data_IF_013334322687
#
_entry.id   IF_013334322687
#
_cell.length_a   1.000
_cell.length_b   1.000
_cell.length_c   1.000
_cell.angle_alpha   90.00
_cell.angle_beta   90.00
_cell.angle_gamma   90.00
#
_symmetry.space_group_name_H-M   'P 1'
#
loop_
_entity.id
_entity.type
_entity.pdbx_description
1 polymer ?
#
# COMPACT_ATOMS: atom_id res chain seq x y z
N UNK A 1 15.52 17.36 17.19
CA UNK A 1 13.81 17.16 17.04
C UNK A 1 13.70 15.64 15.97
N UNK A 2 12.89 15.72 16.20
CA UNK A 2 12.70 14.38 15.93
C UNK A 2 12.09 14.18 14.40
N UNK A 3 12.34 13.59 13.36
CA UNK A 3 11.40 13.38 12.26
C UNK A 3 10.61 12.17 11.60
N UNK A 4 9.10 12.30 11.74
CA UNK A 4 8.29 11.42 11.41
C UNK A 4 8.02 11.92 9.77
N UNK A 5 8.43 10.54 9.07
CA UNK A 5 7.72 10.63 7.84
C UNK A 5 6.44 10.02 7.79
N UNK A 6 5.34 10.62 7.51
CA UNK A 6 3.79 10.25 7.56
C UNK A 6 3.16 9.81 5.97
N UNK A 7 3.09 8.87 5.72
CA UNK A 7 2.42 8.30 4.42
C UNK A 7 1.02 7.98 4.18
N UNK A 8 0.51 8.93 3.39
CA UNK A 8 -1.65 8.46 3.61
C UNK A 8 -1.73 7.81 2.46
N UNK A 9 -2.64 7.03 2.50
CA UNK A 9 -3.17 6.12 1.49
C UNK A 9 -4.40 6.32 0.64
N UNK A 10 -4.75 6.12 -0.58
CA UNK A 10 -5.71 7.10 -1.25
C UNK A 10 -7.45 6.92 -0.41
N UNK A 11 -7.59 5.78 0.54
CA UNK A 11 -8.70 5.89 1.12
C UNK A 11 -8.84 7.37 2.47
N UNK A 12 -7.31 7.22 2.83
CA UNK A 12 -7.33 8.33 3.77
C UNK A 12 -7.78 9.79 3.13
N UNK A 13 -7.57 10.27 2.14
CA UNK A 13 -7.44 11.14 1.13
C UNK A 13 -8.38 11.24 0.10
N UNK A 14 -9.33 10.58 0.08
CA UNK A 14 -10.34 10.42 -0.88
C UNK A 14 -11.65 11.58 -1.05
N UNK A 15 -11.71 12.40 0.03
CA UNK A 15 -12.96 13.39 0.17
C UNK A 15 -12.27 14.69 1.22
N UNK A 16 -12.89 15.56 1.38
CA UNK A 16 -12.56 16.99 2.36
C UNK A 16 -12.50 16.50 3.40
N UNK A 17 -13.70 15.84 3.96
CA UNK A 17 -13.40 14.78 5.78
C UNK A 17 -12.31 14.20 6.28
N UNK A 18 -11.79 13.62 5.10
CA UNK A 18 -10.63 12.82 5.37
C UNK A 18 -9.21 14.06 5.18
N UNK A 19 -9.37 14.70 4.35
CA UNK A 19 -8.40 15.69 4.12
C UNK A 19 -8.28 16.50 5.65
N UNK A 20 -9.27 16.83 6.12
CA UNK A 20 -9.81 17.52 7.80
C UNK A 20 -9.26 16.40 8.78
N UNK A 21 -9.32 15.17 8.87
CA UNK A 21 -8.75 13.87 9.34
C UNK A 21 -7.09 13.84 9.55
N UNK A 22 -6.64 13.87 8.07
CA UNK A 22 -5.05 13.70 7.83
C UNK A 22 -4.26 15.49 8.69
N UNK A 23 -5.01 16.34 8.54
CA UNK A 23 -4.58 17.93 9.14
C UNK A 23 -4.70 17.39 10.43
N UNK A 24 -5.86 16.78 11.03
CA UNK A 24 -6.31 16.74 12.43
C UNK A 24 -5.30 15.99 13.37
N UNK A 25 -4.35 14.46 12.72
CA UNK A 25 -3.82 13.66 12.97
C UNK A 25 -2.27 14.57 12.74
N UNK A 26 -1.86 15.56 12.06
CA UNK A 26 -0.70 15.71 11.41
C UNK A 26 -0.48 17.21 12.89
N UNK A 27 -1.71 17.75 13.42
CA UNK A 27 -1.38 18.91 14.33
C UNK A 27 -1.40 18.02 15.58
N UNK A 28 -1.23 16.58 15.91
CA UNK A 28 -1.84 15.90 17.02
C UNK A 28 -0.08 15.87 17.37
N UNK A 29 0.70 15.96 16.33
CA UNK A 29 2.15 15.38 16.97
C UNK A 29 3.27 16.35 15.76
N UNK A 30 3.81 17.50 16.27
CA UNK A 30 4.34 18.44 15.61
C UNK A 30 6.14 17.31 14.74
N UNK A 31 6.33 16.32 15.18
CA UNK A 31 7.27 15.31 14.93
C UNK A 31 6.93 14.78 13.62
N UNK A 32 5.32 14.85 12.97
CA UNK A 32 5.21 14.86 11.62
C UNK A 32 5.19 15.39 10.83
N UNK A 33 6.90 15.69 10.34
CA UNK A 33 7.38 16.87 9.12
C UNK A 33 6.94 16.68 8.23
N UNK A 34 6.98 15.46 7.26
CA UNK A 34 7.11 14.93 5.90
C UNK A 34 5.75 14.01 5.69
N UNK A 35 5.31 14.85 4.72
CA UNK A 35 3.86 14.29 4.53
C UNK A 35 3.79 13.77 3.08
N UNK A 36 3.63 12.26 2.78
CA UNK A 36 4.12 11.63 0.92
C UNK A 36 2.59 11.03 0.83
N UNK A 37 1.69 12.02 0.17
CA UNK A 37 0.07 11.49 -0.16
C UNK A 37 -0.38 10.64 -1.71
N UNK A 38 -1.24 10.07 -1.34
CA UNK A 38 -1.37 8.80 -2.57
C UNK A 38 -2.71 9.86 -3.33
N UNK A 39 -2.90 9.43 -4.65
CA UNK A 39 -4.23 9.66 -4.98
C UNK A 39 -5.39 9.59 -4.60
N UNK A 40 -6.37 10.07 -4.26
CA UNK A 40 -7.81 9.92 -3.85
C UNK A 40 -8.09 8.84 -4.53
N UNK A 41 -8.42 7.86 -3.10
CA UNK A 41 -9.33 6.57 -3.23
C UNK A 41 -10.47 6.68 -3.55
N UNK A 42 -11.10 5.29 -3.07
CA UNK A 42 -12.16 5.27 -3.23
C UNK A 42 -12.71 5.94 -1.87
N UNK A 43 -14.42 6.46 -2.24
CA UNK A 43 -15.14 6.96 -0.91
C UNK A 43 -15.93 5.72 -0.11
N UNK A 44 -16.74 5.15 -1.30
CA UNK A 44 -17.23 3.95 -1.39
C UNK A 44 -17.35 2.59 -1.58
N UNK A 45 -18.02 1.52 -1.47
CA UNK A 45 -18.21 0.52 -2.51
C UNK A 45 -18.44 0.50 -4.07
N UNK A 46 -17.66 0.62 -5.08
CA UNK A 46 -18.48 0.94 -6.09
C UNK A 46 -17.72 2.20 -6.66
N UNK A 47 -17.32 2.81 -5.81
CA UNK A 47 -16.96 3.93 -6.34
C UNK A 47 -15.46 4.24 -7.43
N UNK A 48 -14.90 5.35 -7.82
CA UNK A 48 -13.52 4.55 -8.88
C UNK A 48 -12.53 5.30 -8.32
N UNK A 49 -11.71 4.91 -8.27
CA UNK A 49 -9.90 5.18 -7.55
C UNK A 49 -10.10 6.89 -8.77
N UNK A 50 -8.87 7.67 -8.39
CA UNK A 50 -8.58 8.94 -8.94
C UNK A 50 -7.54 7.97 -10.28
N UNK A 51 -6.45 7.41 -9.62
CA UNK A 51 -5.85 6.76 -10.57
C UNK A 51 -6.61 6.04 -11.73
N UNK A 52 -7.25 4.86 -11.64
CA UNK A 52 -8.38 4.07 -12.04
C UNK A 52 -8.77 5.17 -13.44
N UNK A 53 -9.21 6.18 -13.01
CA UNK A 53 -9.88 7.04 -13.58
C UNK A 53 -8.53 7.94 -14.81
N UNK A 54 -7.52 8.18 -14.58
CA UNK A 54 -6.74 8.94 -15.14
C UNK A 54 -6.25 7.50 -16.32
N UNK A 55 -5.95 6.23 -16.05
CA UNK A 55 -5.96 5.08 -17.18
C UNK A 55 -6.71 5.34 -17.72
N UNK A 56 -7.75 5.36 -17.14
CA UNK A 56 -9.36 4.82 -18.23
C UNK A 56 -9.01 6.45 -19.51
N UNK A 57 -9.02 7.46 -18.65
CA UNK A 57 -8.93 8.68 -20.00
C UNK A 57 -7.70 8.85 -20.87
N UNK A 58 -6.35 7.91 -20.16
CA UNK A 58 -5.56 8.00 -21.16
C UNK A 58 -6.09 6.90 -22.47
N UNK A 59 -6.63 5.54 -21.90
CA UNK A 59 -6.67 4.58 -23.10
C UNK A 59 -7.63 5.16 -23.75
N UNK A 60 -8.87 5.75 -23.58
CA UNK A 60 -9.41 6.30 -24.16
C UNK A 60 -9.56 7.47 -25.24
N UNK A 61 -11.01 7.39 -26.40
CA UNK A 61 -10.81 8.62 -27.45
C UNK A 61 -11.41 9.88 -26.50
N UNK A 62 -11.15 10.90 -27.47
CA UNK A 62 -11.14 12.16 -26.70
C UNK A 62 -12.59 13.06 -26.30
N UNK A 63 -13.40 12.07 -26.69
CA UNK A 63 -14.77 12.76 -26.33
C UNK A 63 -15.02 11.42 -24.77
N UNK A 64 -14.77 10.85 -24.93
CA UNK A 64 -14.84 9.98 -23.66
C UNK A 64 -13.93 10.18 -22.74
N UNK A 65 -12.75 10.53 -22.46
CA UNK A 65 -11.77 11.32 -21.78
C UNK A 65 -12.13 12.66 -21.36
N UNK A 66 -12.88 13.50 -21.67
CA UNK A 66 -13.28 14.24 -21.29
C UNK A 66 -14.16 14.69 -20.58
N UNK A 67 -15.55 13.49 -20.99
CA UNK A 67 -16.29 12.85 -19.43
C UNK A 67 -15.57 12.43 -18.42
N UNK A 68 -14.42 11.38 -18.97
CA UNK A 68 -13.67 11.04 -16.98
C UNK A 68 -13.13 12.43 -16.71
N UNK A 69 -12.35 13.18 -17.95
CA UNK A 69 -11.47 14.55 -16.94
C UNK A 69 -12.71 15.35 -16.05
N UNK A 70 -13.85 15.25 -16.67
CA UNK A 70 -15.25 15.85 -16.16
C UNK A 70 -15.25 15.49 -14.34
N UNK A 71 -15.30 13.74 -14.46
CA UNK A 71 -15.04 13.56 -13.06
C UNK A 71 -14.34 13.48 -12.22
N UNK A 72 -12.89 13.55 -12.95
CA UNK A 72 -12.10 13.54 -11.75
C UNK A 72 -12.23 14.69 -11.31
N UNK A 73 -12.16 16.18 -12.10
CA UNK A 73 -12.38 17.70 -11.83
C UNK A 73 -12.95 17.67 -10.76
N UNK A 74 -14.48 16.95 -10.74
CA UNK A 74 -15.31 17.68 -9.93
C UNK A 74 -15.32 16.62 -8.32
N UNK A 75 -14.31 15.55 -8.40
CA UNK A 75 -14.24 15.04 -7.62
C UNK A 75 -13.05 16.01 -6.69
N UNK A 76 -12.13 16.47 -7.27
CA UNK A 76 -11.30 17.62 -6.89
C UNK A 76 -11.73 18.81 -6.40
N UNK A 77 -12.62 19.33 -7.07
CA UNK A 77 -13.63 20.39 -6.69
C UNK A 77 -14.12 20.05 -5.65
N UNK A 78 -14.88 19.19 -5.27
CA UNK A 78 -15.66 19.12 -3.85
C UNK A 78 -14.17 19.02 -2.58
N UNK A 79 -13.46 18.61 -3.17
CA UNK A 79 -12.33 18.58 -1.81
C UNK A 79 -11.93 20.10 -1.89
N UNK A 80 -11.76 21.02 -2.95
CA UNK A 80 -11.33 22.31 -2.81
C UNK A 80 -12.02 23.31 -2.27
N UNK A 81 -13.46 22.66 -2.66
CA UNK A 81 -14.62 23.96 -2.41
C UNK A 81 -14.97 23.61 -0.48
N UNK A 82 -14.65 22.26 0.04
CA UNK A 82 -14.84 22.13 1.44
C UNK A 82 -13.46 22.40 2.35
N UNK A 83 -12.01 22.56 1.81
CA UNK A 83 -10.73 22.41 2.11
C UNK A 83 -9.60 23.81 1.40
N UNK A 84 -10.13 24.27 0.90
CA UNK A 84 -8.49 25.49 0.12
C UNK A 84 -9.74 25.80 -0.56
N UNK A 85 -10.46 26.72 -0.61
CA UNK A 85 -11.36 26.96 -1.59
C UNK A 85 -10.65 28.52 -2.64
N UNK A 86 -9.60 29.17 -2.21
CA UNK A 86 -8.94 29.45 -2.98
C UNK A 86 -7.90 29.33 -3.73
N UNK A 87 -7.89 27.50 -3.70
CA UNK A 87 -7.07 27.17 -4.86
C UNK A 87 -7.36 27.30 -5.96
N UNK A 88 -6.56 27.61 -7.05
CA UNK A 88 -6.78 27.85 -8.76
C UNK A 88 -6.97 26.12 -9.27
N UNK A 89 -7.87 25.21 -8.70
CA UNK A 89 -7.89 23.82 -9.55
C UNK A 89 -8.70 23.89 -10.85
N UNK A 90 -8.78 25.66 -11.69
CA UNK A 90 -8.87 25.40 -13.07
C UNK A 90 -7.71 25.79 -14.11
N UNK A 91 -6.38 26.31 -13.20
CA UNK A 91 -4.98 26.88 -13.69
C UNK A 91 -4.82 25.61 -13.56
N UNK A 92 -4.32 24.66 -12.50
CA UNK A 92 -4.09 23.30 -12.32
C UNK A 92 -4.31 22.65 -13.47
N UNK A 93 -5.33 21.93 -13.67
CA UNK A 93 -6.53 20.99 -14.26
C UNK A 93 -6.03 21.76 -15.88
N UNK A 94 -6.36 22.29 -16.02
CA UNK A 94 -5.65 23.19 -17.49
C UNK A 94 -3.88 22.41 -18.22
N UNK A 95 -3.50 23.26 -16.87
CA UNK A 95 -1.96 22.80 -17.61
C UNK A 95 -1.80 21.35 -17.62
N UNK A 96 -2.13 20.69 -16.87
CA UNK A 96 -2.51 19.08 -16.58
C UNK A 96 -2.77 18.26 -18.09
N UNK A 97 -4.04 19.19 -18.74
CA UNK A 97 -4.84 18.91 -19.64
C UNK A 97 -4.14 18.51 -20.75
N UNK A 98 -3.23 20.20 -21.54
CA UNK A 98 -2.42 20.52 -22.46
C UNK A 98 -1.23 19.45 -22.61
N UNK A 99 -0.91 18.40 -21.28
CA UNK A 99 0.43 17.84 -21.13
C UNK A 99 -0.32 16.57 -20.95
N UNK A 100 -1.24 15.92 -21.14
CA UNK A 100 -1.91 14.80 -20.48
C UNK A 100 -1.59 13.55 -21.63
N UNK A 101 -1.40 13.79 -22.50
CA UNK A 101 -1.14 12.68 -23.60
C UNK A 101 0.56 12.75 -24.05
N UNK A 102 1.29 13.31 -23.09
CA UNK A 102 3.14 13.52 -23.13
C UNK A 102 3.19 11.96 -22.66
N UNK A 103 2.65 11.60 -21.72
CA UNK A 103 3.47 9.99 -21.43
C UNK A 103 1.83 9.02 -20.68
N UNK A 104 1.96 7.89 -20.28
CA UNK A 104 1.36 7.56 -19.51
C UNK A 104 1.35 7.15 -18.17
N UNK A 105 2.60 7.47 -17.99
CA UNK A 105 3.28 7.85 -16.66
C UNK A 105 3.35 9.44 -15.67
N UNK A 106 3.17 10.07 -16.62
CA UNK A 106 2.58 11.57 -16.88
C UNK A 106 1.03 11.71 -16.57
N UNK A 107 0.51 10.83 -16.81
CA UNK A 107 -1.45 11.15 -16.75
C UNK A 107 -1.74 10.47 -15.56
N UNK A 108 -0.68 9.17 -14.93
CA UNK A 108 -1.48 8.37 -14.00
C UNK A 108 -0.85 9.32 -12.74
N UNK A 109 0.44 10.10 -12.90
CA UNK A 109 0.61 10.52 -11.88
C UNK A 109 0.55 12.03 -11.28
N UNK A 110 -0.86 12.50 -11.81
CA UNK A 110 -1.81 13.54 -11.67
C UNK A 110 -2.37 13.54 -10.55
N UNK A 111 -3.28 12.35 -10.50
CA UNK A 111 -3.47 12.42 -9.21
C UNK A 111 -2.79 12.74 -7.68
N UNK A 112 -1.75 12.17 -7.57
CA UNK A 112 -1.10 12.43 -6.59
C UNK A 112 -0.46 13.76 -6.60
N UNK A 113 -0.32 14.53 -7.32
CA UNK A 113 0.31 15.64 -8.00
C UNK A 113 -0.76 16.40 -7.45
N UNK A 114 -2.16 16.48 -7.55
CA UNK A 114 -3.04 17.01 -7.38
C UNK A 114 -3.47 16.89 -6.17
N UNK A 115 -3.74 16.24 -5.51
CA UNK A 115 -3.78 16.05 -4.11
C UNK A 115 -2.95 16.67 -3.46
N UNK A 116 -1.85 16.32 -3.39
CA UNK A 116 -0.66 16.96 -2.60
C UNK A 116 -0.79 18.80 -3.33
N UNK A 117 -0.61 18.98 -3.88
CA UNK A 117 -1.02 20.27 -4.18
C UNK A 117 -2.09 21.15 -3.32
N UNK A 118 -3.21 20.11 -3.55
CA UNK A 118 -4.77 21.25 -2.66
C UNK A 118 -4.34 20.76 -1.11
N UNK A 119 -3.76 19.70 -0.53
CA UNK A 119 -3.44 19.13 0.49
C UNK A 119 -2.14 19.89 1.40
N UNK A 120 -1.12 20.82 0.67
CA UNK A 120 -0.51 21.82 1.01
C UNK A 120 -0.91 23.10 0.98
N UNK A 121 -1.96 23.56 0.03
CA UNK A 121 -2.57 24.48 0.18
C UNK A 121 -3.58 24.79 1.10
N UNK A 122 -4.46 23.83 1.99
CA UNK A 122 -5.59 23.60 2.75
C UNK A 122 -4.52 23.43 3.70
N UNK A 123 -3.25 22.99 3.76
CA UNK A 123 -2.33 23.02 5.43
C UNK A 123 -1.42 24.48 5.16
N UNK A 124 -1.08 24.84 4.62
CA UNK A 124 -0.30 25.77 3.91
C UNK A 124 1.19 25.60 4.60
N UNK A 125 1.33 24.32 4.46
CA UNK A 125 2.60 23.69 4.39
C UNK A 125 3.39 23.73 2.87
N UNK A 126 4.90 23.65 2.74
CA UNK A 126 5.34 24.01 1.23
C UNK A 126 5.15 22.19 0.84
N UNK A 127 4.91 22.55 -0.40
CA UNK A 127 4.61 21.35 -1.66
C UNK A 127 6.04 20.84 -2.37
N UNK A 128 6.62 20.24 -2.35
CA UNK A 128 7.91 19.88 -3.25
C UNK A 128 7.34 18.37 -4.20
N UNK A 129 7.51 19.03 -5.48
CA UNK A 129 6.89 18.01 -6.63
C UNK A 129 7.96 16.64 -6.63
N UNK A 130 7.06 15.46 -6.39
CA UNK A 130 7.95 14.31 -6.42
C UNK A 130 9.15 13.74 -7.64
N UNK A 131 8.51 14.91 -8.90
CA UNK A 131 9.54 15.20 -10.16
C UNK A 131 11.16 15.30 -9.44
N UNK A 132 11.18 16.50 -8.74
CA UNK A 132 12.45 16.90 -7.99
C UNK A 132 12.92 15.92 -7.14
N UNK A 133 12.23 14.98 -6.43
CA UNK A 133 12.67 13.78 -5.40
C UNK A 133 13.15 12.67 -5.69
N UNK A 134 12.48 11.99 -6.84
CA UNK A 134 12.90 11.09 -6.85
C UNK A 134 13.46 10.48 -7.92
N UNK A 135 14.31 9.51 -7.96
CA UNK A 135 15.24 9.64 -9.37
C UNK A 135 15.15 7.96 -10.03
N UNK A 136 15.16 8.00 -11.22
CA UNK A 136 14.97 6.73 -11.77
C UNK A 136 16.36 6.58 -12.25
N UNK A 137 17.05 5.37 -13.13
CA UNK A 137 17.80 5.47 -13.81
C UNK A 137 17.10 5.04 -15.40
N UNK A 138 18.05 4.94 -16.14
CA UNK A 138 17.65 4.92 -17.31
C UNK A 138 16.61 3.52 -17.69
N UNK A 139 17.13 2.05 -16.86
CA UNK A 139 16.29 1.10 -17.04
C UNK A 139 14.77 1.42 -16.30
N UNK A 140 14.46 2.23 -15.63
CA UNK A 140 13.27 2.83 -14.44
C UNK A 140 13.08 2.32 -13.38
N UNK A 141 14.62 1.69 -13.00
CA UNK A 141 14.86 1.55 -11.29
C UNK A 141 15.07 2.53 -10.62
N UNK A 142 14.95 2.54 -9.37
CA UNK A 142 15.25 4.02 -8.42
C UNK A 142 16.72 3.91 -8.63
N UNK A 143 17.27 5.23 -8.90
CA UNK A 143 18.48 5.55 -8.17
C UNK A 143 18.70 5.79 -6.71
N UNK A 144 18.66 5.14 -5.58
CA UNK A 144 19.01 5.29 -4.77
C UNK A 144 19.91 6.54 -3.87
N UNK A 145 21.02 6.43 -4.29
CA UNK A 145 21.82 7.66 -4.32
C UNK A 145 21.49 9.49 -4.32
N UNK A 146 21.16 9.13 -5.96
CA UNK A 146 20.74 10.35 -6.25
C UNK A 146 19.15 10.83 -5.39
N UNK A 147 18.35 10.27 -5.63
CA UNK A 147 16.99 9.99 -4.78
C UNK A 147 17.41 10.38 -3.31
N UNK A 148 18.28 9.75 -2.21
CA UNK A 148 18.74 10.40 -1.24
C UNK A 148 19.45 11.80 -1.06
N UNK A 149 20.03 12.41 -2.23
CA UNK A 149 20.69 13.41 -1.95
C UNK A 149 19.24 14.84 -2.39
N UNK A 150 18.80 14.67 -3.26
CA UNK A 150 17.36 15.41 -3.36
C UNK A 150 16.73 15.40 -2.35
N UNK A 151 15.85 14.53 -1.61
CA UNK A 151 15.29 14.38 -0.73
C UNK A 151 15.81 14.84 0.31
N UNK A 152 17.31 14.97 0.60
CA UNK A 152 18.02 15.53 1.81
C UNK A 152 17.73 17.23 1.81
N UNK A 153 18.68 17.41 0.47
CA UNK A 153 18.88 19.20 0.03
C UNK A 153 17.55 19.89 0.03
N UNK A 154 16.44 19.08 -0.31
CA UNK A 154 14.89 19.63 -0.77
C UNK A 154 14.59 19.90 0.88
N UNK A 155 14.65 18.75 1.67
CA UNK A 155 13.12 18.71 2.39
C UNK A 155 13.74 18.80 3.78
N UNK A 156 15.12 18.90 4.10
CA UNK A 156 15.66 18.97 5.31
C UNK A 156 15.40 20.83 5.77
N UNK A 157 15.83 21.78 4.67
CA UNK A 157 16.04 23.20 5.01
C UNK A 157 14.39 23.26 4.95
N UNK A 158 13.56 23.25 4.47
CA UNK A 158 12.18 23.40 4.90
C UNK A 158 11.38 22.91 6.23
N UNK A 159 12.19 21.69 6.54
CA UNK A 159 11.42 21.29 8.41
C UNK A 159 10.25 20.76 7.88
N UNK A 160 9.35 21.23 7.29
CA UNK A 160 8.29 20.22 6.98
C UNK A 160 7.56 20.37 5.83
N UNK A 161 7.20 19.08 4.42
CA UNK A 161 6.85 19.16 3.48
C UNK A 161 5.25 18.45 3.52
N UNK A 162 4.83 18.94 2.27
CA UNK A 162 3.78 17.83 1.61
C UNK A 162 4.20 17.39 -0.05
N UNK A 163 4.15 16.26 0.12
CA UNK A 163 4.79 15.59 -1.15
C UNK A 163 3.89 14.88 -1.87
N UNK A 164 4.24 14.77 -3.27
CA UNK A 164 2.93 13.73 -4.12
C UNK A 164 3.68 12.16 -4.04
N UNK A 165 3.38 11.39 -3.66
CA UNK A 165 3.57 9.78 -3.58
C UNK A 165 4.05 9.51 -5.58
N UNK A 166 4.42 7.72 -5.55
CA UNK A 166 4.00 7.08 -6.44
C UNK A 166 5.08 7.70 -7.74
N UNK A 167 5.45 8.42 -8.34
CA UNK A 167 6.09 9.23 -9.54
C UNK A 167 7.68 9.85 -8.78
N UNK A 168 8.75 9.66 -10.18
CA UNK A 168 9.51 11.02 -9.95
C UNK A 168 9.88 10.90 -10.92
N UNK A 169 11.09 11.22 -11.91
CA UNK A 169 11.97 11.61 -13.02
C UNK A 169 12.78 10.39 -13.56
N UNK A 170 13.07 10.72 -15.01
CA UNK A 170 14.28 9.46 -15.26
C UNK A 170 15.15 10.61 -15.68
N UNK A 171 16.35 10.16 -16.22
CA UNK A 171 17.59 10.76 -16.83
C UNK A 171 17.13 11.60 -18.15
N UNK A 172 15.98 11.62 -18.74
CA UNK A 172 16.05 11.96 -20.09
C UNK A 172 14.53 13.54 -19.67
N UNK A 173 14.42 13.65 -18.16
CA UNK A 173 13.11 14.49 -17.81
C UNK A 173 11.83 14.26 -17.83
N UNK A 174 11.56 12.64 -18.42
CA UNK A 174 10.15 12.23 -18.51
C UNK A 174 10.00 11.86 -17.08
N UNK A 175 8.31 11.88 -17.08
CA UNK A 175 7.94 11.67 -15.54
C UNK A 175 8.18 9.91 -15.52
N UNK A 176 8.55 9.07 -14.47
CA UNK A 176 8.28 8.10 -14.44
C UNK A 176 7.47 7.10 -13.31
N UNK A 177 6.66 6.16 -13.07
CA UNK A 177 5.80 5.72 -12.62
C UNK A 177 6.70 4.34 -11.63
N UNK A 178 6.25 4.64 -10.39
CA UNK A 178 6.96 3.25 -9.34
C UNK A 178 5.81 2.10 -9.91
N UNK A 179 5.82 1.38 -9.99
CA UNK A 179 5.07 -0.11 -10.84
C UNK A 179 3.62 -0.61 -9.41
N UNK A 180 4.02 -0.44 -8.72
CA UNK A 180 2.98 -1.03 -7.68
C UNK A 180 3.09 -0.39 -5.91
N UNK A 181 1.89 0.11 -5.76
CA UNK A 181 2.71 0.29 -4.01
C UNK A 181 3.32 1.49 -4.00
N UNK A 182 3.81 2.46 -5.04
CA UNK A 182 4.35 3.85 -5.35
C UNK A 182 4.57 4.77 -4.20
N UNK A 183 3.28 4.73 -3.75
CA UNK A 183 3.30 6.15 -2.31
C UNK A 183 3.87 5.61 -1.29
N UNK A 184 3.80 4.12 -1.26
CA UNK A 184 4.47 3.44 0.08
C UNK A 184 5.82 3.58 -0.28
N UNK A 185 6.08 3.10 -1.06
CA UNK A 185 7.85 3.21 -1.94
C UNK A 185 8.48 4.33 -1.63
N UNK A 186 7.81 5.63 -1.96
CA UNK A 186 7.73 7.10 -1.50
C UNK A 186 8.33 7.35 -0.60
N UNK A 187 7.20 6.93 0.86
CA UNK A 187 7.31 7.23 1.65
C UNK A 187 8.43 6.63 2.55
N UNK A 188 8.81 5.44 2.19
CA UNK A 188 10.00 4.26 2.79
C UNK A 188 11.06 5.04 2.45
N UNK A 189 11.71 5.91 1.00
CA UNK A 189 12.56 6.48 0.81
C UNK A 189 12.81 7.37 1.07
N UNK A 190 11.53 8.42 1.59
CA UNK A 190 11.69 9.69 2.01
C UNK A 190 12.38 8.91 3.53
N UNK A 191 11.68 8.07 4.76
CA UNK A 191 12.19 7.89 5.70
C UNK A 191 13.23 7.47 6.01
N UNK A 192 13.76 7.17 5.11
CA UNK A 192 15.51 5.91 4.93
C UNK A 192 16.01 7.22 4.38
N UNK A 193 15.71 8.45 3.63
CA UNK A 193 17.45 9.28 3.44
C UNK A 193 17.05 10.69 4.33
N UNK A 194 15.59 10.57 4.88
CA UNK A 194 16.06 11.57 6.16
C UNK A 194 16.26 11.17 7.39
N UNK A 195 16.59 9.67 7.50
CA UNK A 195 17.36 8.92 8.62
C UNK A 195 16.10 9.49 9.95
N UNK A 196 15.02 9.01 9.60
CA UNK A 196 13.99 9.70 10.09
C UNK A 196 13.92 8.77 11.41
N UNK A 197 13.07 9.27 12.88
CA UNK A 197 12.84 8.59 13.74
C UNK A 197 12.00 7.42 13.97
N UNK A 198 11.29 8.13 13.11
CA UNK A 198 9.47 7.20 12.89
C UNK A 198 8.92 7.58 11.21
N UNK A 199 8.68 5.72 10.77
CA UNK A 199 7.33 5.58 9.24
C UNK A 199 6.49 5.27 9.59
N UNK A 200 5.64 6.19 9.77
CA UNK A 200 3.97 6.03 9.96
C UNK A 200 3.16 5.97 8.38
N UNK A 201 2.88 4.21 8.19
CA UNK A 201 1.91 4.55 6.82
C UNK A 201 0.92 4.75 7.34
N UNK A 202 -0.15 5.33 7.19
CA UNK A 202 -1.74 5.55 7.51
C UNK A 202 -2.85 5.20 6.56
N UNK A 203 -3.18 3.99 6.68
CA UNK A 203 -4.13 3.40 5.76
C UNK A 203 -5.61 3.21 6.42
N UNK A 204 -6.43 2.38 5.95
CA UNK A 204 -8.15 2.17 6.30
C UNK A 204 -8.33 1.32 7.36
N UNK A 205 -7.12 0.34 7.65
CA UNK A 205 -7.34 -0.61 8.83
C UNK A 205 -6.22 -0.38 9.74
N UNK A 206 -6.96 -1.11 11.34
CA UNK A 206 -6.19 -1.04 12.46
C UNK A 206 -5.29 -1.88 12.40
N UNK A 207 -4.09 -1.94 11.61
CA UNK A 207 -2.65 -3.05 11.59
C UNK A 207 -2.68 -4.13 11.02
N UNK A 208 -1.67 -5.02 10.99
CA UNK A 208 -2.13 -6.65 10.79
C UNK A 208 -2.94 -7.65 11.76
N UNK A 209 -3.61 -8.34 11.65
CA UNK A 209 -4.06 -9.18 12.28
C UNK A 209 -4.02 -10.83 12.25
N UNK A 210 -3.96 -11.76 12.86
CA UNK A 210 -3.96 -12.99 13.36
C UNK A 210 -4.28 -13.48 11.42
N UNK A 211 -5.94 -13.00 11.38
CA UNK A 211 -6.35 -13.12 10.05
C UNK A 211 -7.12 -12.27 9.57
N UNK A 212 -8.03 -12.22 8.09
CA UNK A 212 -8.70 -11.27 7.94
C UNK A 212 -9.84 -10.78 9.15
N UNK A 213 -10.18 -9.93 9.66
CA UNK A 213 -10.90 -9.52 10.30
C UNK A 213 -13.11 -9.67 10.16
N UNK A 214 -12.86 -9.36 8.53
CA UNK A 214 -14.17 -9.73 7.78
C UNK A 214 -14.47 -11.09 7.77
N UNK A 215 -13.60 -11.88 7.68
CA UNK A 215 -13.81 -13.33 7.65
C UNK A 215 -13.76 -13.85 8.93
N UNK A 216 -13.00 -13.47 9.85
CA UNK A 216 -12.97 -13.79 11.47
C UNK A 216 -13.22 -12.68 12.10
N UNK A 217 -14.41 -12.74 13.11
CA UNK A 217 -14.39 -11.18 13.75
C UNK A 217 -13.44 -11.40 14.81
N UNK A 218 -13.07 -12.62 14.94
CA UNK A 218 -12.26 -12.67 16.47
C UNK A 218 -11.00 -12.97 16.07
N UNK A 219 -10.32 -12.57 15.37
CA UNK A 219 -8.88 -12.06 14.71
C UNK A 219 -8.05 -10.76 15.85
N UNK A 220 -7.07 -11.29 16.03
CA UNK A 220 -6.43 -10.18 17.78
C UNK A 220 -5.37 -9.73 16.66
N UNK A 221 -5.17 -8.23 16.61
CA UNK A 221 -4.31 -7.54 16.64
C UNK A 221 -2.96 -8.06 16.82
N UNK A 222 -1.84 -8.23 16.10
CA UNK A 222 -0.39 -8.08 16.22
C UNK A 222 -0.23 -6.78 16.45
N UNK A 223 0.45 -6.76 17.71
CA UNK A 223 1.09 -5.56 17.79
C UNK A 223 2.42 -5.07 17.09
N UNK A 224 2.87 -6.03 16.84
CA UNK A 224 4.86 -6.20 16.67
C UNK A 224 4.73 -7.09 15.91
N UNK A 225 5.46 -6.83 14.72
CA UNK A 225 5.79 -7.83 13.63
C UNK A 225 7.31 -7.53 13.12
N UNK A 226 8.06 -8.67 12.96
CA UNK A 226 9.36 -8.41 12.09
C UNK A 226 9.47 -7.74 10.93
N UNK A 227 10.27 -7.33 10.16
CA UNK A 227 10.56 -6.74 8.87
C UNK A 227 10.48 -7.82 7.59
N UNK A 228 11.17 -8.85 8.51
CA UNK A 228 11.47 -9.74 7.54
C UNK A 228 9.77 -10.74 7.16
N UNK A 229 9.13 -11.15 8.34
CA UNK A 229 7.66 -11.49 8.51
C UNK A 229 6.93 -10.39 7.54
N UNK A 230 6.85 -9.16 7.72
CA UNK A 230 5.90 -8.35 7.14
C UNK A 230 5.70 -8.95 5.42
N UNK A 231 7.67 -8.91 5.12
CA UNK A 231 7.54 -8.50 3.74
C UNK A 231 6.74 -10.02 3.18
N UNK A 232 7.43 -11.09 3.87
CA UNK A 232 6.60 -12.55 3.44
C UNK A 232 5.27 -12.66 3.44
N UNK A 233 4.58 -12.09 4.49
CA UNK A 233 2.90 -11.98 4.57
C UNK A 233 2.87 -11.01 3.05
N UNK A 234 3.16 -10.00 2.91
CA UNK A 234 2.70 -8.97 1.91
C UNK A 234 2.86 -9.98 0.55
N UNK A 235 3.89 -10.55 0.62
CA UNK A 235 3.84 -11.32 -0.64
C UNK A 235 2.78 -13.11 -0.92
N UNK A 236 2.50 -13.17 0.51
CA UNK A 236 1.29 -14.17 0.60
C UNK A 236 0.48 -13.59 0.62
N UNK A 237 -0.13 -12.13 -0.19
CA UNK A 237 -1.22 -11.77 0.07
C UNK A 237 -1.86 -11.02 1.18
N UNK A 238 -1.45 -10.10 1.99
CA UNK A 238 -1.66 -9.68 3.22
C UNK A 238 -1.59 -7.97 2.30
N UNK A 239 -2.97 -7.43 2.09
CA UNK A 239 -3.30 -6.19 1.56
C UNK A 239 -3.01 -5.15 2.90
N UNK A 240 -1.97 -5.31 3.55
CA UNK A 240 -1.91 -3.62 4.45
C UNK A 240 -0.60 -3.14 3.74
N UNK A 241 0.42 -3.56 3.47
CA UNK A 241 1.74 -2.93 2.84
C UNK A 241 2.19 -3.48 1.66
N UNK A 242 2.61 -2.86 0.42
CA UNK A 242 3.49 -3.45 -0.89
C UNK A 242 4.95 -3.84 -0.17
N UNK A 243 5.18 -4.85 -0.64
CA UNK A 243 6.69 -6.06 -0.30
C UNK A 243 7.35 -4.70 -0.47
N UNK A 244 7.70 -3.88 -1.94
CA UNK A 244 8.03 -3.04 -2.54
C UNK A 244 8.81 -2.00 -1.11
N UNK A 245 7.77 -1.31 -0.68
CA UNK A 245 8.52 -0.31 0.72
C UNK A 245 8.76 -0.78 1.38
N UNK A 246 8.87 -2.02 1.98
CA UNK A 246 9.99 -2.29 2.94
C UNK A 246 11.28 -2.52 2.70
N UNK A 247 11.37 -2.44 1.43
CA UNK A 247 13.04 -2.58 1.07
C UNK A 247 13.76 -1.39 1.30
N UNK A 248 13.43 -0.18 1.00
CA UNK A 248 14.06 1.14 1.62
C UNK A 248 14.62 0.79 3.14
N UNK A 249 13.90 0.43 4.02
CA UNK A 249 14.13 0.56 5.45
C UNK A 249 14.93 -0.47 5.65
N UNK A 250 15.17 -1.61 4.92
CA UNK A 250 15.92 -2.68 5.29
C UNK A 250 17.66 -2.22 5.97
N UNK A 251 18.08 -2.66 7.30
CA UNK A 251 18.75 -2.19 8.00
C UNK A 251 19.18 -0.77 8.28
N UNK A 252 18.05 -0.12 8.08
CA UNK A 252 18.08 1.08 8.70
C UNK A 252 18.04 1.67 10.08
N UNK A 253 17.09 0.49 10.80
CA UNK A 253 16.71 0.90 12.15
C UNK A 253 15.42 1.55 12.20
N UNK A 254 14.61 1.92 11.06
CA UNK A 254 13.73 2.65 11.18
C UNK A 254 12.56 1.91 11.25
N UNK A 255 12.05 2.27 12.45
CA UNK A 255 10.52 1.56 12.71
C UNK A 255 9.15 1.82 11.96
N UNK A 256 8.57 0.84 10.96
CA UNK A 256 7.19 1.24 10.85
C UNK A 256 5.96 1.01 11.68
N UNK A 257 5.12 2.17 11.63
CA UNK A 257 4.03 2.13 12.27
C UNK A 257 2.69 2.11 11.47
N UNK A 258 2.14 0.89 11.28
CA UNK A 258 0.66 0.70 10.78
C UNK A 258 -0.31 1.53 11.78
N UNK A 259 -0.90 2.71 10.81
CA UNK A 259 -1.81 3.33 11.51
C UNK A 259 -3.11 3.42 10.61
N UNK A 260 -4.49 3.37 11.28
CA UNK A 260 -5.78 3.49 10.64
C UNK A 260 -6.42 5.18 10.68
N UNK A 261 -6.26 6.04 10.04
CA UNK A 261 -6.69 6.92 9.29
C UNK A 261 -8.06 7.45 10.07
N UNK A 262 -8.82 5.89 10.24
CA UNK A 262 -10.43 6.64 10.54
C UNK A 262 -10.64 6.16 12.52
N UNK A 263 -9.38 5.67 13.11
CA UNK A 263 -9.43 5.38 14.12
C UNK A 263 -7.74 5.90 14.73
N UNK A 264 -7.59 7.03 14.52
CA UNK A 264 -6.14 7.64 14.64
C UNK A 264 -5.65 7.08 16.12
N UNK A 265 -6.20 6.69 17.34
CA UNK A 265 -6.19 6.54 18.51
C UNK A 265 -5.69 5.12 18.94
N UNK A 266 -6.42 4.08 17.83
CA UNK A 266 -5.71 3.00 17.80
C UNK A 266 -3.93 2.92 17.62
N UNK A 267 -3.39 1.99 18.41
CA UNK A 267 -1.56 1.77 18.05
C UNK A 267 -1.89 0.99 16.76
N UNK A 268 -2.08 0.55 16.34
CA UNK A 268 -1.85 -0.14 15.04
C UNK A 268 -0.81 -1.23 15.02
N UNK A 269 -0.03 -1.78 13.81
CA UNK A 269 0.66 -2.67 14.23
C UNK A 269 2.29 -2.29 13.92
N UNK A 270 3.57 -2.14 15.14
CA UNK A 270 4.42 -1.67 14.42
C UNK A 270 5.65 -3.12 13.60
N UNK A 271 6.15 -2.39 12.80
CA UNK A 271 6.89 -3.49 12.19
C UNK A 271 8.34 -2.89 12.18
N UNK A 272 9.39 -3.74 12.80
CA UNK A 272 10.43 -3.42 13.29
C UNK A 272 11.62 -4.67 13.22
N UNK A 273 12.82 -4.20 12.90
CA UNK A 273 13.60 -5.52 13.76
C UNK A 273 13.97 -6.21 14.58
N UNK A 274 13.11 -5.18 15.40
CA UNK A 274 13.70 -5.65 17.12
C UNK A 274 12.08 -6.47 17.89
N UNK A 275 11.25 -6.75 16.84
CA UNK A 275 10.07 -7.43 16.71
C UNK A 275 10.53 -8.81 16.85
N UNK A 276 9.72 -9.77 17.18
CA UNK A 276 9.36 -11.23 17.41
C UNK A 276 9.65 -11.65 16.13
N UNK A 277 10.38 -12.98 15.75
CA UNK A 277 10.96 -13.55 14.38
C UNK A 277 9.49 -14.05 13.63
N UNK A 278 8.79 -14.49 14.08
CA UNK A 278 7.53 -14.69 13.57
C UNK A 278 6.51 -14.55 14.69
N UNK A 279 4.99 -14.17 14.35
CA UNK A 279 3.69 -14.24 14.47
C UNK A 279 2.88 -14.73 14.46
N UNK A 280 1.84 -15.42 14.88
CA UNK A 280 0.92 -16.30 14.31
C UNK A 280 0.24 -15.23 13.41
N UNK A 281 -0.35 -15.38 12.16
CA UNK A 281 -1.04 -14.86 11.10
C UNK A 281 -1.08 -15.55 9.85
N UNK A 282 -2.55 -15.36 9.07
CA UNK A 282 -3.27 -16.46 8.13
C UNK A 282 -3.12 -15.29 7.20
N UNK A 283 -2.79 -15.50 5.90
CA UNK A 283 -3.21 -14.64 5.18
C UNK A 283 -3.49 -15.77 3.83
N UNK A 284 -3.82 -14.66 2.46
CA UNK A 284 -4.25 -15.42 1.29
C UNK A 284 -4.50 -14.88 0.22
N UNK A 285 -4.77 -15.42 -1.04
CA UNK A 285 -4.81 -15.11 -2.08
C UNK A 285 -5.65 -16.02 -2.88
N UNK A 286 -6.82 -15.05 -3.97
CA UNK A 286 -8.00 -15.92 -4.36
C UNK A 286 -7.91 -15.63 -5.87
N UNK A 287 -8.85 -16.28 -6.49
CA UNK A 287 -8.94 -16.21 -8.07
C UNK A 287 -7.60 -16.51 -8.60
N UNK A 288 -6.63 -17.93 -8.03
CA UNK A 288 -5.31 -18.51 -8.71
C UNK A 288 -5.99 -19.59 -9.52
N UNK A 289 -5.10 -20.38 -10.34
CA UNK A 289 -5.10 -21.34 -11.23
C UNK A 289 -4.36 -22.62 -11.00
N UNK A 290 -4.74 -23.54 -11.05
CA UNK A 290 -3.83 -25.03 -11.31
C UNK A 290 -4.36 -25.87 -12.31
N UNK A 291 -3.95 -26.64 -12.90
CA UNK A 291 -4.62 -27.68 -13.83
C UNK A 291 -5.62 -28.53 -12.96
N UNK A 292 -6.22 -28.90 -13.59
CA UNK A 292 -7.13 -29.49 -13.02
C UNK A 292 -6.46 -31.39 -12.58
N UNK A 293 -5.78 -31.96 -13.62
CA UNK A 293 -4.83 -33.15 -13.22
C UNK A 293 -3.68 -32.69 -12.34
N UNK A 294 -3.57 -31.74 -11.94
CA UNK A 294 -2.09 -31.24 -11.13
C UNK A 294 -1.99 -32.42 -10.03
N UNK A 295 -0.95 -33.03 -10.00
CA UNK A 295 -0.27 -33.93 -9.40
C UNK A 295 0.94 -33.28 -8.44
N UNK A 296 1.16 -32.88 -7.25
CA UNK A 296 2.03 -32.82 -6.48
C UNK A 296 3.36 -33.35 -6.51
N UNK A 297 3.62 -34.40 -6.77
CA UNK A 297 4.37 -34.50 -6.81
C UNK A 297 5.71 -34.29 -8.04
N UNK A 298 4.87 -34.46 -9.22
CA UNK A 298 5.57 -34.06 -10.80
C UNK A 298 5.76 -32.60 -11.04
N UNK A 299 5.00 -31.31 -10.16
CA UNK A 299 5.07 -30.08 -10.73
C UNK A 299 5.94 -29.45 -9.33
N UNK A 300 6.15 -28.13 -9.59
CA UNK A 300 6.12 -26.92 -8.39
C UNK A 300 5.03 -26.42 -8.65
N UNK A 301 3.95 -26.46 -7.52
CA UNK A 301 2.71 -26.08 -7.66
C UNK A 301 2.86 -24.29 -7.54
N UNK A 302 3.30 -23.51 -8.28
CA UNK A 302 2.80 -22.33 -8.05
C UNK A 302 1.46 -21.45 -9.12
N UNK A 303 0.28 -21.10 -8.33
CA UNK A 303 -0.90 -21.36 -9.07
C UNK A 303 -0.85 -20.19 -9.94
N UNK A 304 -1.23 -19.83 -11.41
CA UNK A 304 -1.07 -18.99 -12.22
C UNK A 304 -2.21 -17.86 -11.89
N UNK A 305 -1.66 -16.28 -12.12
CA UNK A 305 -3.33 -15.51 -12.22
C UNK A 305 -4.13 -15.12 -12.72
N UNK A 306 -4.14 -16.43 -14.07
CA UNK A 306 -4.95 -15.98 -15.19
C UNK A 306 -5.57 -17.59 -15.74
N UNK A 307 -6.57 -17.86 -16.39
CA UNK A 307 -7.06 -19.54 -16.53
C UNK A 307 -6.46 -19.79 -17.88
N UNK A 308 -6.43 -21.23 -17.90
CA UNK A 308 -5.73 -21.87 -19.18
C UNK A 308 -6.57 -23.15 -19.36
N UNK A 309 -6.49 -23.46 -20.49
CA UNK A 309 -7.35 -24.70 -20.88
C UNK A 309 -6.80 -25.88 -19.78
N UNK A 310 -7.77 -26.90 -19.15
CA UNK A 310 -7.86 -27.72 -18.04
C UNK A 310 -7.67 -27.30 -16.93
N UNK A 311 -7.15 -25.69 -16.79
CA UNK A 311 -7.36 -25.49 -15.70
C UNK A 311 -8.55 -24.98 -14.44
N UNK A 312 -8.07 -25.65 -12.87
CA UNK A 312 -9.17 -25.02 -12.05
C UNK A 312 -8.72 -23.57 -11.09
N UNK A 313 -10.12 -22.80 -10.67
CA UNK A 313 -9.80 -21.87 -9.90
C UNK A 313 -9.42 -22.66 -8.26
N UNK A 314 -8.64 -22.01 -7.82
CA UNK A 314 -8.11 -22.44 -6.48
C UNK A 314 -7.76 -20.92 -5.42
N UNK A 315 -7.55 -21.08 -4.12
CA UNK A 315 -7.54 -19.76 -3.80
C UNK A 315 -6.07 -20.78 -2.49
N UNK A 316 -5.14 -19.42 -2.82
CA UNK A 316 -3.41 -20.04 -1.84
C UNK A 316 -4.00 -19.54 -0.45
N UNK A 317 -3.41 -20.20 0.79
CA UNK A 317 -3.20 -19.73 2.15
C UNK A 317 -2.18 -19.93 2.60
N UNK A 318 -1.62 -18.72 3.48
CA UNK A 318 -0.41 -19.22 4.00
C UNK A 318 -0.27 -18.60 5.19
N UNK A 319 0.20 -19.94 6.21
CA UNK A 319 -0.57 -19.98 7.86
C UNK A 319 0.90 -19.70 8.32
N UNK A 320 1.41 -18.76 8.61
CA UNK A 320 2.69 -18.39 9.59
C UNK A 320 2.47 -18.68 11.55
N UNK A 321 3.47 -18.88 11.92
CA UNK A 321 3.69 -19.12 13.18
C UNK A 321 2.99 -20.28 14.14
N UNK A 322 2.80 -21.21 12.86
CA UNK A 322 2.27 -22.53 13.86
C UNK A 322 3.49 -23.72 14.04
N UNK A 323 2.93 -23.54 15.54
CA UNK A 323 3.48 -24.26 16.21
C UNK A 323 3.59 -26.68 15.40
N UNK A 324 4.89 -27.54 15.64
CA UNK A 324 4.29 -28.52 14.92
C UNK A 324 3.03 -29.39 15.32
N UNK A 325 2.76 -29.37 16.37
CA UNK A 325 1.51 -29.55 16.99
C UNK A 325 0.31 -28.57 16.29
N UNK A 326 0.02 -27.90 16.34
CA UNK A 326 -0.92 -27.31 15.06
C UNK A 326 -0.74 -27.14 13.11
N UNK A 327 0.17 -27.77 13.30
CA UNK A 327 0.78 -27.38 11.85
C UNK A 327 -0.05 -28.91 11.79
N UNK A 328 0.84 -30.74 12.64
CA UNK A 328 -0.18 -31.47 12.20
C UNK A 328 -1.30 -31.45 11.89
N UNK A 329 -2.26 -30.90 13.00
CA UNK A 329 -3.97 -30.51 13.22
C UNK A 329 -4.53 -30.12 12.11
N UNK A 330 -3.68 -28.90 11.39
CA UNK A 330 -3.88 -28.37 10.18
C UNK A 330 -4.20 -29.39 8.81
N UNK A 331 -3.25 -30.11 8.32
CA UNK A 331 -2.67 -31.05 7.88
C UNK A 331 -3.96 -32.32 7.85
N UNK A 332 -4.31 -33.00 8.98
CA UNK A 332 -5.19 -34.19 9.99
C UNK A 332 -6.55 -33.02 9.30
N UNK A 333 -7.02 -32.17 9.40
CA UNK A 333 -8.60 -31.40 9.40
C UNK A 333 -8.96 -31.02 8.70
N UNK A 334 -7.72 -30.25 7.62
CA UNK A 334 -8.16 -29.40 6.21
C UNK A 334 -8.05 -30.34 5.14
N UNK A 335 -9.36 -30.31 3.98
CA UNK A 335 -9.24 -30.72 2.72
C UNK A 335 -8.44 -29.87 2.19
N UNK A 336 -7.47 -30.13 2.13
CA UNK A 336 -6.52 -29.59 0.76
C UNK A 336 -6.01 -30.30 -0.28
N UNK A 337 -6.07 -29.44 -1.74
CA UNK A 337 -5.56 -30.07 -2.81
C UNK A 337 -3.96 -30.55 -3.07
N UNK A 338 -3.49 -29.35 -2.12
CA UNK A 338 -1.87 -29.28 -1.51
C UNK A 338 -1.20 -28.67 -0.29
N UNK A 339 -0.46 -29.26 0.40
CA UNK A 339 0.10 -28.48 1.46
C UNK A 339 1.64 -28.56 0.88
N UNK A 340 2.02 -27.07 0.86
CA UNK A 340 3.60 -26.98 0.76
C UNK A 340 4.37 -26.50 1.88
N UNK A 341 4.91 -27.16 2.40
CA UNK A 341 5.89 -26.86 3.42
C UNK A 341 6.92 -25.81 3.20
N UNK A 342 7.08 -24.31 3.65
CA UNK A 342 8.39 -23.37 3.11
C UNK A 342 8.92 -23.45 4.45
N UNK A 343 9.89 -22.59 4.55
CA UNK A 343 10.98 -22.62 5.95
C UNK A 343 10.28 -21.76 7.29
N UNK A 344 9.44 -21.12 6.66
CA UNK A 344 8.51 -20.27 7.93
C UNK A 344 7.10 -19.92 7.94
N UNK A 345 6.38 -20.72 6.96
CA UNK A 345 4.78 -20.89 6.72
C UNK A 345 4.35 -22.50 6.05
N UNK A 346 3.30 -22.80 6.48
CA UNK A 346 2.52 -23.47 5.37
C UNK A 346 1.68 -22.93 4.68
N UNK A 347 1.89 -23.21 3.11
CA UNK A 347 1.07 -22.76 1.81
C UNK A 347 0.08 -24.29 2.03
N UNK A 348 -1.08 -23.72 2.18
CA UNK A 348 -2.28 -24.84 1.54
C UNK A 348 -3.20 -24.27 0.18
N UNK A 349 -3.37 -25.11 -0.83
CA UNK A 349 -4.11 -24.71 -1.95
C UNK A 349 -5.58 -25.49 -1.77
N UNK A 350 -6.47 -24.66 -2.14
CA UNK A 350 -7.51 -25.65 -1.74
C UNK A 350 -8.61 -25.09 -2.87
N UNK A 351 -9.48 -25.60 -3.15
CA UNK A 351 -10.53 -25.14 -3.65
C UNK A 351 -11.27 -23.63 -3.78
N UNK A 352 -11.12 -22.53 -4.44
CA UNK A 352 -11.79 -21.16 -4.36
C UNK A 352 -12.83 -21.14 -3.75
N UNK A 353 -14.16 -21.79 -3.33
CA UNK A 353 -15.22 -21.79 -2.63
C UNK A 353 -15.04 -22.38 -1.08
N UNK A 354 -14.41 -22.60 -0.88
CA UNK A 354 -13.59 -23.09 0.61
C UNK A 354 -12.36 -21.90 1.78
N UNK A 355 -11.67 -21.05 0.50
CA UNK A 355 -11.23 -19.92 1.45
C UNK A 355 -11.71 -19.33 2.60
N UNK A 356 -12.65 -18.78 3.38
CA UNK A 356 -13.55 -18.03 3.91
C UNK A 356 -13.54 -19.45 5.00
N UNK A 357 -13.93 -20.77 4.97
CA UNK A 357 -14.37 -21.95 6.01
C UNK A 357 -12.91 -22.48 6.30
N UNK A 358 -11.75 -22.42 5.50
CA UNK A 358 -10.70 -23.26 5.58
C UNK A 358 -9.80 -21.88 6.92
N UNK A 359 -9.94 -20.55 6.35
CA UNK A 359 -9.44 -19.52 7.14
C UNK A 359 -9.85 -19.75 8.50
N UNK A 360 -11.26 -19.83 9.02
CA UNK A 360 -11.78 -19.84 10.09
C UNK A 360 -11.52 -21.00 10.88
N UNK A 361 -11.41 -22.26 10.01
CA UNK A 361 -10.84 -23.47 10.51
C UNK A 361 -9.33 -23.80 11.10
N UNK A 362 -8.58 -22.99 10.32
CA UNK A 362 -7.01 -23.17 10.94
C UNK A 362 -6.86 -21.63 11.66
N UNK A 363 -7.90 -21.04 11.91
CA UNK A 363 -7.68 -19.81 13.25
C UNK A 363 -8.15 -20.60 14.46
N UNK A 364 -8.93 -21.24 14.04
CA UNK A 364 -9.56 -22.08 15.45
C UNK A 364 -8.48 -22.54 16.32
N UNK A 365 -7.62 -23.51 15.09
CA UNK A 365 -6.62 -24.33 15.72
C UNK A 365 -5.41 -23.40 15.98
N UNK A 366 -5.19 -22.42 15.26
CA UNK A 366 -4.01 -21.25 15.70
C UNK A 366 -4.38 -20.57 16.95
N UNK A 367 -5.70 -20.49 17.52
CA UNK A 367 -5.84 -19.89 19.12
C UNK A 367 -6.36 -20.83 20.07
N UNK A 368 -6.36 -22.10 19.83
CA UNK A 368 -6.47 -23.06 20.78
C UNK A 368 -5.79 -23.43 22.23
N UNK A 369 -6.17 -23.45 22.95
CA UNK A 369 -5.06 -23.43 23.84
C UNK A 369 -4.81 -24.66 24.04
N UNK A 370 -3.16 -25.29 24.37
CA UNK A 370 -2.86 -26.82 24.46
C UNK A 370 -1.51 -27.22 23.92
N UNK A 371 -0.49 -26.21 23.55
CA UNK A 371 0.40 -26.37 22.79
C UNK A 371 1.65 -25.17 23.20
N UNK A 372 1.50 -24.48 24.57
CA UNK A 372 2.95 -23.84 25.11
C UNK A 372 3.64 -25.08 25.74
#
# INVERSE_FOLDING_TARGET
MSITVCKFGGSSVCDGDRFAQVRSILRADSDRRFIVLSAPGRRFPGDDKITDLLYQAWDATDDTAQFIFTRIYLRYASIRDQCAPDFDLEEEFSRIRRRFRTSRDYAASRGEYLCARLFAAYTGLPFVDAYELFHFDANGAVDVDDTRRALRERLLPLGRAVIPGFYGSLPNGSVHTFSRGGSDVSGALTAAALDADLYENWTDVDGLFTADPNIVPEARRNRCVSLHQMERLAWAGAQVLHPDALKPLKGTGIDTLLKNTYCPDVEGTRISESCPAFVPCITGRRGLYIASDFNPENCCPLPLRAPFEGSMMVACISAFGLTEAQLQRVETTIHAIHFIHMQDHLQIIIPEGEYAPTIRRIHEILLSPGDA
#
